data_IF_276948724482
#
_entry.id   IF_276948724482
#
_cell.length_a   1.000
_cell.length_b   1.000
_cell.length_c   1.000
_cell.angle_alpha   90.00
_cell.angle_beta   90.00
_cell.angle_gamma   90.00
#
_symmetry.space_group_name_H-M   'P 1'
#
loop_
_entity.id
_entity.type
_entity.pdbx_description
1 polymer ?
#
# COMPACT_ATOMS: atom_id res chain seq x y z
N UNK A 1 -10.06 -1.37 -26.66
CA UNK A 1 -9.06 -2.25 -26.64
C UNK A 1 -9.70 -3.33 -26.31
N UNK A 2 -10.15 -4.94 -26.49
CA UNK A 2 -10.53 -6.18 -25.83
C UNK A 2 -9.62 -6.33 -24.63
N UNK A 3 -10.56 -7.24 -23.67
CA UNK A 3 -10.00 -7.64 -22.65
C UNK A 3 -9.05 -8.63 -22.78
N UNK A 4 -8.76 -9.09 -23.46
CA UNK A 4 -7.37 -9.87 -24.13
C UNK A 4 -5.98 -9.55 -24.51
N UNK A 5 -6.45 -7.96 -24.93
CA UNK A 5 -5.26 -7.48 -25.29
C UNK A 5 -5.16 -6.69 -24.23
N UNK A 6 -6.00 -6.36 -23.34
CA UNK A 6 -5.30 -5.32 -21.87
C UNK A 6 -4.68 -6.85 -20.86
N UNK A 7 -5.56 -7.58 -20.71
CA UNK A 7 -4.43 -8.51 -20.46
C UNK A 7 -3.07 -9.04 -20.97
N UNK A 8 -2.49 -9.01 -22.49
CA UNK A 8 -1.73 -9.09 -22.67
C UNK A 8 -0.49 -8.21 -22.53
N UNK A 9 -0.87 -6.76 -22.56
CA UNK A 9 -0.12 -5.56 -22.32
C UNK A 9 0.05 -5.60 -20.74
N UNK A 10 -1.31 -6.03 -20.21
CA UNK A 10 -0.81 -6.24 -18.47
C UNK A 10 0.27 -6.95 -17.99
N UNK A 11 0.73 -8.13 -18.77
CA UNK A 11 1.30 -9.11 -18.54
C UNK A 11 2.71 -8.72 -19.11
N UNK A 12 2.64 -7.97 -19.93
CA UNK A 12 4.21 -7.50 -20.59
C UNK A 12 4.83 -6.44 -19.66
N UNK A 13 4.21 -5.57 -18.69
CA UNK A 13 4.37 -4.88 -17.82
C UNK A 13 4.34 -5.00 -16.08
N UNK A 14 4.07 -6.33 -15.68
CA UNK A 14 4.35 -6.70 -14.47
C UNK A 14 5.37 -6.11 -13.65
N UNK A 15 5.40 -5.37 -12.55
CA UNK A 15 6.65 -5.05 -11.88
C UNK A 15 6.80 -6.27 -10.59
N UNK A 16 8.13 -6.36 -11.36
CA UNK A 16 8.75 -6.99 -10.54
C UNK A 16 9.37 -6.40 -8.71
N UNK A 17 8.70 -6.59 -8.46
CA UNK A 17 8.38 -6.15 -7.22
C UNK A 17 9.94 -6.65 -6.54
N UNK A 18 10.74 -7.80 -6.70
CA UNK A 18 11.55 -8.38 -5.75
C UNK A 18 13.22 -7.63 -6.38
N UNK A 19 12.71 -7.08 -7.60
CA UNK A 19 14.20 -5.82 -7.71
C UNK A 19 13.92 -4.62 -6.99
N UNK A 20 12.40 -3.87 -7.09
CA UNK A 20 12.43 -2.82 -6.71
C UNK A 20 13.01 -2.26 -5.02
N UNK A 21 14.17 -1.24 -5.04
CA UNK A 21 14.32 -0.84 -4.05
C UNK A 21 13.56 -0.71 -2.82
N UNK A 22 12.30 0.21 -3.23
CA UNK A 22 11.12 0.95 -2.30
C UNK A 22 10.95 -0.64 -1.44
N UNK A 23 10.29 -1.76 -2.15
CA UNK A 23 9.74 -2.90 -1.80
C UNK A 23 10.53 -4.16 -0.82
N UNK A 24 12.23 -3.93 -1.63
CA UNK A 24 13.28 -4.48 -0.37
C UNK A 24 13.53 -3.73 0.60
N UNK A 25 13.57 -2.29 0.73
CA UNK A 25 13.91 -1.73 1.79
C UNK A 25 12.83 -2.22 3.05
N UNK A 26 11.57 -1.76 2.25
CA UNK A 26 10.30 -2.11 3.48
C UNK A 26 10.20 -3.70 3.98
N UNK A 27 10.56 -4.76 3.61
CA UNK A 27 10.82 -6.29 4.14
C UNK A 27 12.28 -5.45 4.98
N UNK A 28 12.95 -5.17 4.81
CA UNK A 28 14.02 -4.72 5.75
C UNK A 28 14.11 -4.31 7.17
N UNK A 29 14.49 -5.07 8.45
CA UNK A 29 14.03 -4.75 9.80
C UNK A 29 15.28 -3.69 10.11
N UNK A 30 15.20 -2.65 10.22
CA UNK A 30 16.10 -1.99 11.46
C UNK A 30 17.19 -2.81 12.55
N UNK A 31 17.97 -2.76 12.69
CA UNK A 31 18.49 -3.25 13.94
C UNK A 31 17.82 -3.26 15.07
N UNK A 32 17.75 -3.51 16.45
CA UNK A 32 17.09 -3.12 17.68
C UNK A 32 17.85 -1.78 17.98
N UNK A 33 17.14 -0.39 18.77
CA UNK A 33 18.84 -0.02 19.49
C UNK A 33 18.37 -0.52 20.63
N UNK A 34 19.25 0.14 22.01
CA UNK A 34 19.51 -0.19 23.07
C UNK A 34 18.38 -0.13 24.05
N UNK A 35 17.10 0.76 23.80
CA UNK A 35 16.04 1.12 24.37
C UNK A 35 14.95 -0.20 24.18
N UNK A 36 14.98 -0.71 23.00
CA UNK A 36 14.26 -1.79 22.68
C UNK A 36 14.59 -3.01 22.97
N UNK A 37 16.04 -3.32 22.93
CA UNK A 37 16.71 -4.34 23.53
C UNK A 37 16.12 -4.91 25.20
N UNK A 38 16.61 -3.65 25.79
CA UNK A 38 15.98 -3.20 27.17
C UNK A 38 14.32 -3.56 27.93
N UNK A 39 13.96 -3.02 26.40
CA UNK A 39 12.25 -2.97 26.52
C UNK A 39 11.70 -4.48 26.41
N UNK A 40 12.65 -5.11 25.28
CA UNK A 40 12.34 -6.81 24.66
C UNK A 40 12.56 -7.95 26.57
N UNK A 41 13.87 -7.23 27.35
CA UNK A 41 14.18 -7.92 28.03
C UNK A 41 13.39 -7.61 29.36
N UNK A 42 12.89 -6.78 29.78
CA UNK A 42 12.08 -6.72 30.73
C UNK A 42 10.32 -7.08 30.55
N UNK A 43 10.50 -7.20 28.95
CA UNK A 43 8.75 -7.77 28.52
C UNK A 43 8.86 -9.72 29.08
N UNK A 44 10.00 -9.83 28.78
CA UNK A 44 11.03 -11.13 28.89
C UNK A 44 10.74 -11.57 30.66
N UNK A 45 11.23 -10.89 31.09
CA UNK A 45 11.04 -11.08 32.72
C UNK A 45 9.51 -10.94 33.10
N UNK A 46 8.40 -10.21 32.97
CA UNK A 46 7.43 -9.57 33.23
C UNK A 46 6.48 -11.13 32.90
N UNK A 47 6.97 -12.07 31.66
CA UNK A 47 6.10 -12.77 30.90
C UNK A 47 6.83 -14.14 31.51
N UNK A 48 7.57 -14.32 32.30
CA UNK A 48 8.13 -15.67 32.76
C UNK A 48 7.69 -16.12 33.94
N UNK A 49 6.97 -15.08 34.88
CA UNK A 49 5.96 -15.12 36.00
C UNK A 49 4.79 -16.29 35.57
N UNK A 50 5.03 -17.60 36.80
CA UNK A 50 3.91 -18.55 36.09
C UNK A 50 2.41 -17.62 36.23
N UNK A 51 2.40 -17.48 37.19
CA UNK A 51 0.68 -16.76 37.40
C UNK A 51 0.65 -15.81 36.30
N UNK A 52 -0.36 -16.20 35.63
CA UNK A 52 -1.29 -15.82 34.13
C UNK A 52 -1.67 -13.90 34.50
N UNK A 53 -2.06 -13.72 35.78
CA UNK A 53 -3.03 -12.48 36.33
C UNK A 53 -1.62 -11.62 36.39
N UNK A 54 -0.75 -12.12 37.15
CA UNK A 54 0.16 -11.91 37.68
C UNK A 54 1.21 -11.16 36.58
N UNK A 55 1.71 -12.09 35.78
CA UNK A 55 2.48 -11.94 34.50
C UNK A 55 1.80 -10.59 33.53
N UNK A 56 0.28 -10.88 33.55
CA UNK A 56 -0.63 -9.58 32.96
C UNK A 56 -0.34 -8.82 33.43
N UNK A 57 -0.32 -8.53 34.67
CA UNK A 57 -0.47 -7.31 35.38
C UNK A 57 1.04 -6.73 34.88
N UNK A 58 1.83 -7.34 35.28
CA UNK A 58 3.18 -6.92 34.83
C UNK A 58 4.23 -6.70 33.20
N UNK A 59 3.44 -7.51 32.38
CA UNK A 59 3.39 -7.14 31.17
C UNK A 59 2.59 -5.03 30.87
N UNK A 60 1.22 -5.39 31.26
CA UNK A 60 0.92 -4.30 31.12
C UNK A 60 1.96 -3.20 32.15
N UNK A 61 2.38 -3.39 32.95
CA UNK A 61 3.24 -2.17 33.89
C UNK A 61 4.60 -1.74 32.81
N UNK A 62 5.11 -2.56 32.16
CA UNK A 62 6.32 -2.44 31.79
C UNK A 62 5.66 -1.93 30.16
N UNK A 63 4.81 -2.10 29.59
CA UNK A 63 3.82 -1.31 28.53
C UNK A 63 3.98 -0.07 28.00
N UNK A 64 2.90 0.33 30.06
CA UNK A 64 2.56 1.92 30.41
C UNK A 64 4.14 2.87 30.87
N UNK A 65 5.00 2.01 31.61
CA UNK A 65 5.90 2.69 31.76
C UNK A 65 6.99 3.45 30.53
N UNK A 66 7.17 1.86 29.81
CA UNK A 66 8.06 2.37 28.67
C UNK A 66 7.33 3.27 27.09
N UNK A 67 5.73 4.29 27.43
CA UNK A 67 4.84 4.33 26.68
C UNK A 67 5.31 5.69 25.70
N UNK A 68 6.82 6.00 25.96
CA UNK A 68 7.70 6.95 25.84
C UNK A 68 8.90 6.40 24.81
N UNK A 69 8.93 4.84 24.90
CA UNK A 69 10.24 4.57 23.99
C UNK A 69 9.03 4.16 22.57
N UNK A 70 9.90 3.78 21.40
CA UNK A 70 9.20 3.50 20.24
C UNK A 70 8.08 2.05 20.53
N UNK A 71 7.02 2.87 20.10
CA UNK A 71 5.91 1.87 20.57
C UNK A 71 5.92 0.57 20.62
N UNK A 72 6.06 0.25 22.04
CA UNK A 72 6.06 -0.97 22.86
C UNK A 72 5.31 -2.05 22.26
N UNK A 73 3.93 -2.20 22.00
CA UNK A 73 2.81 -2.17 21.90
C UNK A 73 3.07 -3.38 20.21
N UNK A 74 3.40 -2.17 19.18
CA UNK A 74 3.78 -2.82 18.20
C UNK A 74 5.32 -4.01 18.11
N UNK A 75 5.75 -3.81 18.85
CA UNK A 75 6.92 -4.81 19.13
C UNK A 75 6.37 -5.66 19.35
N UNK A 76 5.73 -5.90 20.49
CA UNK A 76 5.28 -7.48 21.09
C UNK A 76 4.44 -7.94 20.04
N UNK A 77 3.81 -7.26 19.69
CA UNK A 77 2.72 -7.71 18.49
C UNK A 77 3.65 -8.54 17.11
N UNK A 78 4.45 -7.79 17.18
CA UNK A 78 5.14 -8.43 16.09
C UNK A 78 5.62 -9.95 16.23
N UNK A 79 6.63 -9.88 17.41
CA UNK A 79 7.25 -10.71 18.17
C UNK A 79 6.41 -12.28 18.37
N UNK A 80 5.13 -11.96 18.55
CA UNK A 80 3.75 -12.30 19.05
C UNK A 80 3.00 -13.26 17.77
N UNK A 81 3.78 -13.07 16.54
CA UNK A 81 3.18 -13.33 15.41
C UNK A 81 1.88 -12.66 15.08
N UNK A 82 1.39 -11.77 15.63
CA UNK A 82 -0.29 -11.10 15.67
C UNK A 82 0.02 -9.31 14.41
N UNK A 83 -0.86 -9.32 14.18
CA UNK A 83 -0.64 -7.69 13.09
C UNK A 83 -1.91 -6.63 13.81
N UNK A 84 -1.58 -5.40 13.66
CA UNK A 84 -1.74 -4.57 14.34
C UNK A 84 -3.48 -5.04 14.37
N UNK A 85 -4.37 -5.43 13.28
CA UNK A 85 -5.29 -5.41 13.28
C UNK A 85 -6.12 -6.91 14.12
N UNK A 86 -5.28 -8.31 13.75
CA UNK A 86 -5.30 -9.14 13.79
C UNK A 86 -5.78 -9.64 15.75
N UNK A 87 -4.91 -8.77 16.79
CA UNK A 87 -5.21 -8.72 18.02
C UNK A 87 -6.52 -8.04 18.44
N UNK A 88 -6.98 -7.10 17.91
CA UNK A 88 -8.41 -6.47 17.91
C UNK A 88 -9.48 -7.31 17.28
N UNK A 89 -9.39 -7.87 15.89
CA UNK A 89 -10.08 -8.82 15.36
C UNK A 89 -10.53 -10.34 16.64
N UNK A 90 -9.24 -10.72 16.79
CA UNK A 90 -9.32 -12.23 17.79
C UNK A 90 -10.16 -11.42 19.03
N UNK A 91 -9.85 -10.55 19.52
CA UNK A 91 -10.19 -10.07 20.87
C UNK A 91 -12.40 -10.11 20.66
N UNK A 92 -12.25 -9.19 19.88
CA UNK A 92 -13.78 -8.90 19.48
C UNK A 92 -14.37 -10.16 19.44
N UNK A 93 -14.25 -11.23 18.16
CA UNK A 93 -14.30 -12.05 18.11
C UNK A 93 -15.02 -13.30 19.47
N UNK A 94 -13.57 -13.26 20.40
CA UNK A 94 -13.79 -14.04 21.70
C UNK A 94 -15.18 -13.17 22.58
N UNK A 95 -14.60 -12.14 22.62
CA UNK A 95 -16.09 -10.85 23.54
C UNK A 95 -17.28 -11.49 23.30
N UNK A 96 -17.74 -11.54 21.82
CA UNK A 96 -18.94 -11.82 21.07
C UNK A 96 -19.42 -12.94 21.82
N UNK A 97 -18.50 -13.67 21.63
CA UNK A 97 -18.43 -15.59 22.24
C UNK A 97 -19.00 -15.53 23.43
N UNK A 98 -18.49 -14.99 24.43
CA UNK A 98 -18.11 -15.24 25.70
C UNK A 98 -19.45 -14.65 25.99
N UNK A 99 -20.09 -13.70 25.28
CA UNK A 99 -21.48 -12.56 25.37
C UNK A 99 -21.49 -11.64 26.85
N UNK A 100 -19.53 -11.42 26.89
CA UNK A 100 -19.70 -9.77 28.15
C UNK A 100 -19.34 -8.77 27.02
N UNK A 101 -20.10 -7.98 27.55
CA UNK A 101 -20.39 -7.07 26.93
C UNK A 101 -18.53 -5.62 26.91
N UNK A 102 -17.78 -6.19 26.26
CA UNK A 102 -16.56 -6.08 26.50
C UNK A 102 -16.08 -5.22 25.18
N UNK A 103 -15.95 -3.96 25.55
CA UNK A 103 -15.57 -3.05 24.14
C UNK A 103 -14.12 -2.87 24.05
N UNK A 104 -13.97 -3.81 22.89
CA UNK A 104 -12.61 -3.41 22.42
C UNK A 104 -12.25 -2.24 21.44
N UNK A 105 -11.44 -1.50 22.00
CA UNK A 105 -10.61 -0.68 21.20
C UNK A 105 -10.19 -0.94 19.60
N UNK A 106 -10.64 0.25 18.91
CA UNK A 106 -10.22 -0.03 17.13
C UNK A 106 -8.88 0.32 17.12
N UNK A 107 -8.51 0.34 18.42
CA UNK A 107 -6.62 0.75 17.53
C UNK A 107 -5.93 -0.35 18.82
N UNK A 108 -4.90 -0.17 18.70
CA UNK A 108 -4.47 -1.55 19.31
C UNK A 108 -3.57 -1.00 20.31
N UNK A 109 -3.45 0.37 20.03
CA UNK A 109 -2.30 1.33 20.94
C UNK A 109 -3.48 1.86 22.50
N UNK A 110 -4.31 1.63 22.04
CA UNK A 110 -5.40 2.07 23.39
C UNK A 110 -5.52 0.49 24.06
N UNK A 111 -5.51 -0.51 23.56
CA UNK A 111 -5.61 -2.09 24.68
C UNK A 111 -4.91 -1.86 25.46
N UNK A 112 -3.81 -1.03 25.96
CA UNK A 112 -2.88 -1.40 27.30
C UNK A 112 -3.70 -0.50 28.47
N UNK A 113 -3.74 0.62 28.12
CA UNK A 113 -5.00 1.46 29.20
C UNK A 113 -6.47 1.37 29.41
N UNK A 114 -7.09 -0.05 28.41
CA UNK A 114 -8.71 0.15 28.42
C UNK A 114 -8.54 -1.26 29.28
N UNK A 115 -9.78 -1.42 29.40
CA UNK A 115 -10.78 -2.42 30.14
C UNK A 115 -10.72 -3.47 29.72
N UNK A 116 -10.54 -4.03 27.94
CA UNK A 116 -10.11 -4.81 27.07
C UNK A 116 -8.96 -5.51 27.88
N UNK A 117 -7.54 -4.93 28.32
CA UNK A 117 -7.07 -5.56 28.94
C UNK A 117 -6.73 -6.96 30.26
N UNK A 118 -8.04 -6.74 30.84
CA UNK A 118 -8.38 -7.85 31.07
C UNK A 118 -8.27 -9.03 30.71
N UNK A 119 -8.24 -9.10 29.13
CA UNK A 119 -8.83 -10.54 28.04
C UNK A 119 -7.72 -9.84 27.44
N UNK A 120 -6.98 -9.17 26.98
CA UNK A 120 -5.71 -8.83 25.83
C UNK A 120 -4.17 -8.99 26.55
N UNK A 121 -4.76 -8.91 27.77
CA UNK A 121 -2.62 -9.38 29.00
C UNK A 121 -2.59 -10.72 28.47
N UNK A 122 -3.70 -11.05 29.39
CA UNK A 122 -3.24 -12.77 29.38
C UNK A 122 -2.86 -13.40 27.79
N UNK A 123 -3.90 -13.23 27.29
CA UNK A 123 -3.79 -13.93 25.42
C UNK A 123 -1.95 -13.16 25.20
N UNK A 124 -1.75 -12.06 25.13
CA UNK A 124 -0.34 -11.77 24.87
C UNK A 124 0.71 -12.45 25.61
N UNK A 125 0.29 -12.75 26.86
CA UNK A 125 1.19 -13.31 28.04
C UNK A 125 1.67 -14.81 27.46
N UNK A 126 0.14 -15.59 27.16
CA UNK A 126 0.73 -17.14 26.67
C UNK A 126 1.04 -16.75 25.31
N UNK A 127 1.14 -16.19 24.38
CA UNK A 127 2.00 -15.95 22.83
C UNK A 127 3.15 -16.02 23.27
N UNK A 128 3.75 -14.78 24.14
CA UNK A 128 4.67 -14.04 24.81
C UNK A 128 5.93 -15.03 25.11
N UNK A 129 5.42 -15.91 25.91
CA UNK A 129 5.77 -17.42 26.96
C UNK A 129 5.94 -18.11 25.74
N UNK A 130 5.77 -18.37 24.96
CA UNK A 130 5.90 -19.60 23.75
C UNK A 130 7.37 -19.28 23.24
N UNK A 131 7.51 -17.69 22.56
CA UNK A 131 8.49 -16.74 21.76
C UNK A 131 9.75 -16.99 23.16
N UNK A 132 9.70 -16.11 23.56
CA UNK A 132 10.69 -15.41 24.77
C UNK A 132 10.87 -16.00 25.96
N UNK A 133 10.27 -17.72 26.61
CA UNK A 133 10.55 -18.69 27.22
C UNK A 133 11.68 -19.22 27.17
N UNK A 134 11.77 -19.60 25.67
CA UNK A 134 13.10 -20.60 25.27
C UNK A 134 13.76 -20.21 25.02
N UNK A 135 14.17 -18.11 24.85
CA UNK A 135 15.42 -17.37 24.85
C UNK A 135 16.14 -17.46 25.96
N UNK A 136 15.42 -17.66 27.42
CA UNK A 136 16.15 -17.69 28.33
C UNK A 136 17.17 -19.26 28.51
N UNK A 137 17.08 -19.92 27.46
CA UNK A 137 18.13 -20.92 27.84
C UNK A 137 18.70 -21.17 26.42
N UNK A 138 18.92 -20.39 25.43
CA UNK A 138 20.22 -20.25 24.48
C UNK A 138 20.92 -19.81 24.77
N UNK A 139 22.30 -20.35 24.37
CA UNK A 139 23.67 -20.02 24.18
C UNK A 139 24.12 -18.88 23.82
N UNK A 140 23.66 -18.24 23.04
CA UNK A 140 23.48 -16.32 22.73
C UNK A 140 22.84 -15.73 24.06
N UNK A 141 23.41 -14.18 24.10
CA UNK A 141 23.09 -13.34 24.66
C UNK A 141 21.42 -12.92 24.43
N UNK A 142 21.05 -12.55 25.06
CA UNK A 142 19.51 -12.28 24.93
C UNK A 142 19.33 -11.18 23.96
N UNK A 143 20.42 -10.20 23.79
CA UNK A 143 20.46 -9.05 22.98
C UNK A 143 20.26 -9.67 21.53
N UNK A 144 21.53 -10.36 21.62
CA UNK A 144 21.35 -11.08 19.93
C UNK A 144 20.02 -12.12 19.27
N UNK A 145 19.53 -12.92 20.78
CA UNK A 145 18.27 -13.48 20.72
C UNK A 145 17.24 -13.00 20.24
N UNK A 146 17.17 -11.96 20.64
CA UNK A 146 16.33 -10.87 20.08
C UNK A 146 16.47 -10.23 19.30
N UNK A 147 17.51 -10.14 18.44
CA UNK A 147 17.69 -9.23 17.44
C UNK A 147 16.99 -10.49 16.24
N UNK A 148 17.58 -11.10 16.60
CA UNK A 148 17.06 -12.81 15.16
C UNK A 148 15.97 -12.64 15.12
N UNK A 149 15.24 -12.70 16.67
CA UNK A 149 13.68 -12.65 16.49
C UNK A 149 13.16 -11.62 15.56
N UNK A 150 13.52 -10.44 16.04
CA UNK A 150 12.88 -9.13 15.46
C UNK A 150 13.26 -9.72 13.86
N UNK A 151 14.52 -9.50 13.27
CA UNK A 151 14.48 -9.77 11.97
C UNK A 151 13.46 -11.38 11.27
N UNK A 152 13.70 -12.34 12.08
CA UNK A 152 12.66 -13.24 11.62
C UNK A 152 11.36 -12.89 11.75
N UNK A 153 10.64 -11.91 12.75
CA UNK A 153 9.22 -11.62 12.62
C UNK A 153 8.85 -10.58 11.83
N UNK A 154 9.78 -9.68 11.25
CA UNK A 154 9.71 -8.60 10.46
C UNK A 154 8.77 -8.90 9.56
N UNK A 155 9.24 -10.03 8.58
CA UNK A 155 8.81 -10.14 7.16
C UNK A 155 6.91 -10.50 7.17
N UNK A 156 6.62 -11.20 8.44
CA UNK A 156 5.34 -10.90 8.95
C UNK A 156 4.63 -10.81 9.38
N UNK A 157 4.92 -9.33 10.26
CA UNK A 157 4.36 -8.65 10.60
C UNK A 157 3.84 -7.16 9.52
N UNK A 158 5.28 -6.87 8.69
CA UNK A 158 4.82 -5.62 8.17
C UNK A 158 4.23 -6.39 7.01
N UNK A 159 3.77 -7.00 6.64
CA UNK A 159 3.02 -7.74 4.98
C UNK A 159 1.63 -6.96 4.79
N UNK A 160 0.73 -6.76 5.75
CA UNK A 160 -0.32 -5.60 5.92
C UNK A 160 -0.45 -4.28 5.72
N UNK A 161 0.97 -4.05 6.54
CA UNK A 161 1.13 -2.58 5.92
C UNK A 161 2.04 -2.04 5.01
N UNK A 162 2.57 -2.85 4.31
CA UNK A 162 3.36 -3.31 2.58
C UNK A 162 1.99 -3.44 1.71
N UNK A 163 1.36 -4.05 1.98
CA UNK A 163 0.03 -3.93 0.79
C UNK A 163 -0.57 -2.27 0.69
N UNK A 164 -0.50 -1.92 2.08
CA UNK A 164 -1.72 -0.36 2.50
C UNK A 164 -0.64 0.77 1.78
N UNK A 165 0.69 0.41 1.86
CA UNK A 165 2.14 1.56 1.50
C UNK A 165 2.04 1.30 0.10
N UNK A 166 2.37 0.24 -0.40
CA UNK A 166 2.68 -0.22 -1.97
C UNK A 166 1.52 0.38 -2.57
N UNK A 167 -0.01 0.51 -2.27
CA UNK A 167 -1.16 1.25 -2.86
C UNK A 167 -0.81 2.60 -2.83
N UNK A 168 -0.35 3.33 -1.87
CA UNK A 168 0.06 4.74 -1.76
C UNK A 168 1.25 5.35 -2.53
N UNK A 169 2.51 4.51 -2.10
CA UNK A 169 3.34 4.86 -3.45
C UNK A 169 3.20 4.62 -4.82
N UNK A 170 2.02 3.70 -5.33
CA UNK A 170 1.35 3.92 -6.33
C UNK A 170 0.76 5.61 -6.79
N UNK A 171 -0.15 5.59 -5.87
CA UNK A 171 -0.71 7.45 -5.92
C UNK A 171 0.17 8.29 -5.61
N UNK A 172 1.06 8.03 -5.24
CA UNK A 172 2.14 8.82 -4.71
C UNK A 172 3.38 9.46 -6.30
N UNK A 173 3.93 8.31 -6.71
CA UNK A 173 4.59 8.56 -7.90
C UNK A 173 3.85 8.60 -9.18
N UNK A 174 2.86 8.78 -9.39
CA UNK A 174 1.50 9.44 -10.19
C UNK A 174 1.30 10.62 -10.10
N UNK A 175 0.86 10.99 -8.99
CA UNK A 175 0.98 12.33 -8.53
C UNK A 175 2.07 13.36 -8.57
N UNK A 176 3.81 12.91 -8.24
CA UNK A 176 4.54 13.02 -8.32
C UNK A 176 5.17 13.81 -10.34
N UNK A 177 4.51 12.40 -10.43
CA UNK A 177 4.69 12.57 -11.69
C UNK A 177 3.83 13.53 -12.86
N UNK A 178 2.99 13.89 -12.17
CA UNK A 178 1.34 14.73 -12.48
C UNK A 178 2.19 16.07 -12.34
N UNK A 179 2.85 16.40 -11.08
CA UNK A 179 3.03 17.59 -10.60
C UNK A 179 4.55 17.89 -11.04
N UNK A 180 5.56 17.11 -11.32
CA UNK A 180 6.35 17.44 -12.41
C UNK A 180 5.98 17.85 -13.72
N UNK A 181 5.55 17.44 -13.87
CA UNK A 181 4.69 17.81 -15.43
C UNK A 181 4.08 19.34 -15.27
N UNK A 182 3.59 19.82 -14.56
CA UNK A 182 2.88 20.67 -13.80
C UNK A 182 1.16 20.53 -14.70
N UNK A 183 0.54 19.51 -14.33
CA UNK A 183 -0.24 19.04 -14.96
C UNK A 183 -1.39 18.56 -14.04
N UNK A 184 -2.19 19.73 -14.15
CA UNK A 184 -2.90 20.33 -12.86
C UNK A 184 -4.20 18.64 -12.43
N UNK A 185 -4.04 18.71 -10.88
CA UNK A 185 -5.01 17.41 -10.14
C UNK A 185 -5.20 17.88 -9.32
N UNK A 186 -5.79 16.41 -8.35
CA UNK A 186 -6.04 16.98 -6.85
C UNK A 186 -5.92 15.31 -5.88
N UNK A 187 -5.62 15.32 -5.02
CA UNK A 187 -4.96 16.32 -3.59
C UNK A 187 -4.01 16.33 -4.43
N UNK A 188 -3.32 17.68 -4.40
CA UNK A 188 -1.92 17.94 -4.82
C UNK A 188 -0.91 17.14 -3.64
N UNK A 189 -1.13 17.07 -2.44
CA UNK A 189 -0.81 17.20 -0.90
C UNK A 189 -0.37 15.20 -1.35
N UNK A 190 -0.62 14.89 -2.28
CA UNK A 190 -0.68 13.22 -2.75
C UNK A 190 1.00 12.85 -2.92
N UNK A 191 1.19 13.78 -3.78
CA UNK A 191 2.65 13.71 -4.08
C UNK A 191 3.52 14.08 -2.77
N UNK A 192 3.81 14.23 -1.61
CA UNK A 192 4.78 15.43 -0.83
C UNK A 192 4.23 14.15 0.46
N UNK A 193 2.83 13.86 0.46
CA UNK A 193 1.99 13.06 1.43
C UNK A 193 1.34 11.90 0.75
N UNK A 194 2.00 10.44 0.57
CA UNK A 194 0.76 9.68 0.02
C UNK A 194 -0.53 8.92 0.64
N UNK A 195 -0.42 9.31 2.36
CA UNK A 195 -1.65 8.94 3.02
C UNK A 195 -2.41 9.69 2.79
N UNK A 196 -1.98 10.77 2.74
CA UNK A 196 -3.34 11.97 2.36
C UNK A 196 -4.85 11.68 1.98
N UNK A 197 -5.96 12.13 2.74
CA UNK A 197 -7.13 11.56 1.91
C UNK A 197 -7.39 12.00 0.84
N UNK A 198 -8.32 10.78 0.38
CA UNK A 198 -8.96 10.68 -1.00
C UNK A 198 -9.77 11.78 -1.26
N UNK A 199 -10.26 11.95 -2.46
CA UNK A 199 -11.28 13.10 -2.66
C UNK A 199 -12.55 11.93 -3.13
N UNK A 200 -13.66 12.83 -2.41
CA UNK A 200 -14.33 12.01 -2.55
C UNK A 200 -15.87 12.75 -3.42
N UNK A 201 -16.09 11.64 -4.35
CA UNK A 201 -17.07 12.81 -5.67
C UNK A 201 -19.03 11.86 -5.37
N UNK A 202 -19.19 12.49 -5.03
CA UNK A 202 -21.35 11.79 -5.30
C UNK A 202 -21.07 10.34 -4.15
N UNK A 203 -20.24 10.76 -2.67
CA UNK A 203 -20.17 9.43 -2.27
C UNK A 203 -18.95 8.34 -2.47
N UNK A 204 -18.40 8.27 -3.68
CA UNK A 204 -17.28 7.56 -4.47
C UNK A 204 -15.81 8.19 -3.46
N UNK A 205 -14.94 7.35 -3.44
CA UNK A 205 -13.69 8.03 -2.94
C UNK A 205 -12.77 7.66 -4.49
N UNK A 206 -11.72 8.90 -4.82
CA UNK A 206 -11.20 8.79 -5.77
C UNK A 206 -9.66 9.02 -5.13
N UNK A 207 -8.26 8.41 -5.65
CA UNK A 207 -7.28 8.92 -5.22
C UNK A 207 -6.64 9.88 -5.66
N UNK A 208 -7.14 10.29 -6.85
CA UNK A 208 -6.24 11.20 -8.05
C UNK A 208 -7.47 11.70 -8.93
N UNK A 209 -7.56 13.06 -9.10
CA UNK A 209 -8.40 13.32 -9.87
C UNK A 209 -7.75 14.68 -11.20
N UNK A 210 -8.31 14.24 -12.46
CA UNK A 210 -7.31 15.09 -12.41
C UNK A 210 -8.89 16.52 -14.01
N UNK A 211 -8.70 17.56 -14.08
CA UNK A 211 -7.79 18.94 -13.05
C UNK A 211 -8.05 19.14 -11.89
N UNK A 212 -9.25 18.70 -11.64
CA UNK A 212 -9.61 19.45 -10.08
C UNK A 212 -11.09 18.53 -10.06
N UNK A 213 -11.61 19.34 -8.20
CA UNK A 213 -12.85 18.37 -8.29
C UNK A 213 -13.90 19.13 -8.60
N UNK A 214 -14.17 20.06 -9.22
CA UNK A 214 -15.23 21.08 -9.90
C UNK A 214 -15.28 20.68 -11.01
N UNK A 215 -14.18 19.75 -11.81
CA UNK A 215 -14.26 19.48 -13.77
C UNK A 215 -13.50 18.66 -13.83
N UNK A 216 -13.58 17.37 -13.09
CA UNK A 216 -13.07 15.83 -13.32
C UNK A 216 -13.38 15.71 -14.30
N UNK A 217 -11.92 15.38 -15.50
CA UNK A 217 -12.13 14.98 -17.12
C UNK A 217 -11.32 13.42 -16.90
N UNK A 218 -10.61 13.57 -15.81
CA UNK A 218 -10.20 11.99 -15.44
C UNK A 218 -10.08 11.54 -14.06
N UNK A 219 -10.68 10.48 -13.70
CA UNK A 219 -10.65 9.98 -12.21
C UNK A 219 -9.59 9.04 -12.09
N UNK A 220 -8.62 8.67 -11.28
CA UNK A 220 -7.91 7.38 -10.51
C UNK A 220 -8.30 6.61 -9.71
N UNK A 221 -8.28 5.14 -9.85
CA UNK A 221 -8.29 3.97 -8.32
C UNK A 221 -6.78 3.32 -9.03
N UNK A 222 -6.38 3.39 -8.32
CA UNK A 222 -4.50 2.69 -7.97
C UNK A 222 -5.06 1.46 -6.93
N UNK A 223 -4.59 0.07 -7.15
CA UNK A 223 -4.57 -0.92 -6.95
C UNK A 223 -3.30 -1.88 -7.21
N UNK A 224 -2.39 -2.19 -6.19
CA UNK A 224 -1.07 -2.80 -6.60
C UNK A 224 -1.25 -3.88 -5.59
N UNK A 225 -0.98 -5.51 -6.21
CA UNK A 225 -0.72 -6.92 -5.36
C UNK A 225 0.26 -7.67 -5.40
N UNK A 226 0.67 -7.37 -4.01
CA UNK A 226 2.04 -8.61 -4.44
C UNK A 226 1.29 -10.08 -4.35
N UNK A 227 2.43 -11.11 -4.97
CA UNK A 227 1.41 -12.11 -4.72
C UNK A 227 1.84 -12.75 -2.88
N UNK A 228 0.73 -12.89 -2.63
CA UNK A 228 0.48 -14.13 -1.06
C UNK A 228 -0.10 -12.14 -0.18
N UNK A 229 -0.80 -11.51 -0.71
CA UNK A 229 -1.68 -10.94 0.58
C UNK A 229 -2.57 -11.50 0.97
N UNK A 230 -2.77 -12.33 1.99
CA UNK A 230 -3.77 -13.60 2.34
C UNK A 230 -5.08 -12.86 2.18
N UNK A 231 -5.94 -13.59 0.76
CA UNK A 231 -7.52 -13.57 0.66
C UNK A 231 -8.33 -12.00 0.79
N UNK A 232 -7.59 -11.11 1.37
CA UNK A 232 -7.93 -9.89 1.71
C UNK A 232 -7.76 -8.63 0.29
N UNK A 233 -8.31 -8.83 -0.55
CA UNK A 233 -8.65 -7.72 -1.42
C UNK A 233 -9.36 -8.14 -2.71
N UNK A 234 -9.48 -9.72 -2.87
CA UNK A 234 -9.40 -10.84 -4.37
C UNK A 234 -10.90 -9.57 -4.98
N UNK A 235 -11.99 -9.41 -4.11
CA UNK A 235 -13.07 -8.86 -4.53
C UNK A 235 -13.11 -7.50 -4.51
N UNK A 236 -12.34 -6.63 -3.82
CA UNK A 236 -12.40 -5.51 -3.46
C UNK A 236 -12.37 -4.34 -4.47
N UNK A 237 -11.07 -4.80 -5.49
CA UNK A 237 -10.81 -3.39 -6.38
C UNK A 237 -11.89 -3.49 -7.62
N UNK A 238 -12.98 -4.60 -7.89
CA UNK A 238 -13.68 -5.01 -8.99
C UNK A 238 -14.91 -4.15 -8.55
N UNK A 239 -15.13 -4.46 -6.94
CA UNK A 239 -16.01 -3.50 -6.84
C UNK A 239 -15.76 -1.82 -6.54
N UNK A 240 -15.08 -1.64 -6.21
CA UNK A 240 -14.37 0.40 -6.65
C UNK A 240 -14.66 0.30 -7.65
N UNK A 241 -13.62 0.13 -8.88
CA UNK A 241 -13.90 0.15 -10.33
C UNK A 241 -15.38 0.45 -11.02
N UNK A 242 -16.57 -1.10 -10.24
CA UNK A 242 -17.75 -1.05 -10.39
C UNK A 242 -17.97 0.52 -9.61
N UNK A 243 -18.17 0.70 -8.78
CA UNK A 243 -18.63 1.89 -8.11
C UNK A 243 -18.43 3.28 -8.57
N UNK A 244 -16.98 3.63 -9.28
CA UNK A 244 -16.36 4.27 -9.92
C UNK A 244 -17.13 4.62 -11.22
N UNK A 245 -17.43 3.25 -11.65
CA UNK A 245 -18.06 3.44 -13.24
C UNK A 245 -19.02 3.63 -12.84
N UNK A 246 -20.49 3.21 -12.12
CA UNK A 246 -21.83 3.33 -12.20
C UNK A 246 -22.18 5.12 -12.07
N UNK A 247 -21.10 5.85 -10.81
CA UNK A 247 -20.70 7.43 -10.51
C UNK A 247 -20.79 8.06 -12.08
N UNK A 248 -19.96 7.80 -12.57
CA UNK A 248 -19.03 8.25 -14.29
C UNK A 248 -20.59 8.30 -14.98
N UNK A 249 -21.24 6.80 -14.90
CA UNK A 249 -22.57 6.54 -15.76
C UNK A 249 -24.04 7.65 -15.71
N UNK A 250 -23.94 7.99 -14.00
CA UNK A 250 -24.73 9.01 -13.53
C UNK A 250 -24.42 9.81 -14.07
N UNK A 251 -23.33 10.68 -14.35
CA UNK A 251 -23.40 11.95 -14.41
C UNK A 251 -24.09 11.99 -16.43
N UNK A 252 -24.49 13.10 -16.55
CA UNK A 252 -25.26 13.77 -17.24
C UNK A 252 -24.57 15.07 -18.18
N UNK A 253 -23.16 15.05 -17.93
CA UNK A 253 -22.12 15.50 -18.88
C UNK A 253 -22.09 14.66 -20.13
N UNK A 254 -22.13 15.38 -21.21
CA UNK A 254 -21.92 14.74 -22.68
C UNK A 254 -19.95 14.27 -22.54
N UNK A 255 -19.25 14.99 -21.87
CA UNK A 255 -17.76 14.61 -21.86
C UNK A 255 -17.76 14.27 -20.08
N UNK A 256 -17.92 12.91 -20.07
CA UNK A 256 -17.83 12.15 -18.75
C UNK A 256 -16.19 11.92 -18.72
N UNK A 257 -15.79 11.65 -17.46
CA UNK A 257 -14.42 11.10 -17.22
C UNK A 257 -14.04 10.03 -17.14
N UNK A 258 -12.68 10.04 -17.94
CA UNK A 258 -11.95 9.09 -17.85
C UNK A 258 -11.60 8.14 -16.96
N UNK A 259 -12.42 7.08 -16.39
CA UNK A 259 -11.20 6.08 -15.30
C UNK A 259 -9.90 5.71 -15.52
N UNK A 260 -9.21 6.16 -15.38
CA UNK A 260 -8.23 5.43 -15.27
C UNK A 260 -7.62 4.07 -13.71
N UNK A 261 -7.36 3.18 -14.56
CA UNK A 261 -6.94 2.07 -13.08
C UNK A 261 -5.45 2.32 -13.41
N UNK A 262 -4.78 2.92 -12.35
CA UNK A 262 -2.94 2.37 -12.16
C UNK A 262 -3.45 1.41 -11.16
N UNK A 263 -2.91 -0.29 -11.77
CA UNK A 263 -2.96 -1.73 -11.42
C UNK A 263 -1.53 -1.95 -12.13
N UNK A 264 -0.97 -2.97 -10.78
CA UNK A 264 0.29 -3.58 -10.78
C UNK A 264 0.45 -4.58 -9.70
N UNK A 265 1.67 -5.42 -10.31
CA UNK A 265 1.86 -6.17 -9.11
C UNK A 265 1.54 -7.67 -10.08
N UNK A 266 2.64 -8.76 -9.22
CA UNK A 266 2.29 -10.26 -9.67
C UNK A 266 1.03 -10.78 -9.00
N UNK A 267 0.48 -10.41 -7.94
CA UNK A 267 -0.33 -10.92 -7.29
C UNK A 267 -2.09 -10.54 -8.12
N UNK A 268 -2.08 -10.24 -9.43
CA UNK A 268 -2.90 -9.97 -10.00
C UNK A 268 -3.09 -11.48 -11.13
N UNK A 269 -1.98 -11.89 -11.07
CA UNK A 269 -1.73 -13.44 -12.19
C UNK A 269 -2.38 -14.20 -11.30
N UNK A 270 -2.67 -14.32 -10.06
CA UNK A 270 -3.11 -15.07 -9.27
C UNK A 270 -4.84 -14.71 -8.57
N UNK A 271 -5.02 -13.53 -8.61
CA UNK A 271 -6.49 -13.16 -8.80
C UNK A 271 -6.95 -12.65 -10.10
N UNK A 272 -7.68 -13.57 -10.68
CA UNK A 272 -7.67 -13.43 -12.54
C UNK A 272 -9.11 -12.62 -12.19
N UNK A 273 -9.98 -12.99 -11.71
CA UNK A 273 -11.20 -12.58 -11.60
C UNK A 273 -11.06 -11.11 -10.86
N UNK A 274 -10.42 -10.56 -10.12
CA UNK A 274 -10.04 -9.04 -9.80
C UNK A 274 -9.35 -8.37 -10.66
N UNK A 275 -8.49 -9.22 -11.51
CA UNK A 275 -7.72 -8.23 -12.31
C UNK A 275 -8.72 -8.09 -13.62
N UNK A 276 -9.84 -9.46 -14.63
CA UNK A 276 -10.64 -8.68 -15.08
C UNK A 276 -11.69 -7.76 -14.92
N UNK A 277 -12.30 -7.96 -13.51
CA UNK A 277 -13.25 -6.62 -13.06
C UNK A 277 -12.47 -5.40 -13.42
N UNK A 278 -11.10 -5.27 -12.79
CA UNK A 278 -10.50 -3.78 -13.47
C UNK A 278 -10.42 -3.32 -14.65
N UNK A 279 -9.83 -4.57 -15.35
CA UNK A 279 -9.37 -4.28 -16.85
C UNK A 279 -10.90 -4.05 -17.64
N UNK A 280 -11.97 -4.30 -17.10
CA UNK A 280 -13.17 -4.29 -17.92
C UNK A 280 -13.96 -3.11 -17.31
N UNK A 281 -13.74 -2.98 -16.03
CA UNK A 281 -14.16 -1.38 -15.36
C UNK A 281 -13.89 -0.07 -16.01
N UNK A 282 -12.40 -0.54 -16.58
CA UNK A 282 -11.43 0.83 -16.75
C UNK A 282 -11.41 1.24 -18.29
N UNK A 283 -11.53 2.64 -18.15
CA UNK A 283 -11.51 3.03 -20.02
C UNK A 283 -9.69 3.09 -20.25
N UNK A 284 -8.79 3.52 -19.35
CA UNK A 284 -7.67 3.15 -19.62
C UNK A 284 -6.97 2.00 -18.41
N UNK A 285 -5.00 2.11 -18.33
CA UNK A 285 -4.65 1.59 -17.11
C UNK A 285 -3.61 1.31 -17.62
N UNK A 286 -2.61 2.06 -16.26
CA UNK A 286 -1.26 1.73 -16.37
C UNK A 286 -0.57 1.21 -15.49
N UNK A 287 0.63 0.58 -15.18
CA UNK A 287 1.36 0.45 -14.47
C UNK A 287 2.18 0.99 -13.94
N UNK A 288 3.63 0.59 -12.97
CA UNK A 288 4.76 1.55 -12.75
C UNK A 288 5.56 1.70 -13.89
N UNK A 289 5.84 0.62 -14.68
CA UNK A 289 6.98 0.66 -16.50
C UNK A 289 6.10 1.44 -17.04
N UNK A 290 4.56 1.50 -16.90
CA UNK A 290 4.34 2.70 -18.37
C UNK A 290 3.26 3.77 -17.70
N UNK A 291 3.77 3.97 -16.60
CA UNK A 291 3.36 5.29 -15.88
C UNK A 291 2.62 6.80 -16.90
N UNK A 292 4.04 6.43 -17.59
CA UNK A 292 3.83 7.21 -18.71
C UNK A 292 2.10 7.74 -19.17
N UNK A 293 1.72 6.66 -19.51
CA UNK A 293 0.29 7.09 -20.24
C UNK A 293 -0.37 7.03 -19.43
N UNK A 294 -0.68 7.39 -18.21
CA UNK A 294 -1.26 8.35 -17.25
C UNK A 294 -1.11 9.66 -17.57
N UNK A 295 0.40 10.29 -17.68
CA UNK A 295 0.45 11.58 -18.24
C UNK A 295 -0.22 12.25 -19.44
N UNK A 296 -0.02 11.18 -20.34
CA UNK A 296 -0.64 11.19 -21.70
C UNK A 296 -2.12 11.25 -21.51
N UNK A 297 -2.82 10.54 -21.16
CA UNK A 297 -4.33 10.67 -20.32
C UNK A 297 -4.91 11.88 -20.18
N UNK A 298 -3.96 12.43 -19.16
CA UNK A 298 -3.83 13.60 -18.42
C UNK A 298 -3.95 14.83 -19.11
N UNK A 299 -3.10 14.87 -19.90
CA UNK A 299 -2.36 15.91 -20.71
C UNK A 299 -3.88 16.02 -21.74
N UNK A 300 -4.26 14.62 -22.96
CA UNK A 300 -5.05 14.61 -23.22
C UNK A 300 -6.50 15.63 -23.11
N UNK A 301 -6.99 15.11 -21.80
CA UNK A 301 -8.15 15.13 -21.53
C UNK A 301 -8.43 16.77 -21.07
N UNK A 302 -6.99 17.55 -20.74
CA UNK A 302 -7.01 19.20 -20.66
C UNK A 302 -6.83 19.35 -21.90
N UNK A 303 -6.06 19.42 -22.43
CA UNK A 303 -6.16 19.58 -23.78
C UNK A 303 -4.70 20.53 -23.87
N UNK A 304 -3.69 19.91 -22.96
CA UNK A 304 -2.35 19.95 -22.75
C UNK A 304 -1.57 19.35 -23.87
N UNK A 305 -0.42 19.92 -24.33
CA UNK A 305 0.67 18.56 -25.42
C UNK A 305 1.79 18.57 -24.11
N UNK A 306 2.16 17.01 -25.22
CA UNK A 306 3.27 16.55 -24.32
C UNK A 306 4.18 15.93 -25.23
N UNK A 307 5.63 16.06 -25.13
CA UNK A 307 6.47 14.62 -25.63
C UNK A 307 6.86 13.80 -24.72
N UNK A 308 6.79 12.57 -25.44
CA UNK A 308 7.14 10.80 -24.70
C UNK A 308 8.47 10.41 -25.43
N UNK A 309 8.98 10.00 -24.85
CA UNK A 309 10.07 9.62 -25.31
C UNK A 309 10.20 7.69 -24.56
N UNK A 310 9.87 7.41 -25.68
CA UNK A 310 9.67 5.67 -25.33
C UNK A 310 10.76 4.89 -25.88
N UNK A 311 11.34 3.50 -25.52
CA UNK A 311 12.20 2.26 -26.28
C UNK A 311 11.31 2.00 -27.60
N UNK A 312 11.69 1.86 -28.32
CA UNK A 312 11.40 1.56 -29.65
C UNK A 312 10.07 0.07 -29.79
N UNK A 313 10.78 -1.15 -29.01
CA UNK A 313 9.78 -1.90 -28.97
C UNK A 313 8.30 -1.00 -27.87
N UNK A 314 8.54 -0.73 -26.96
CA UNK A 314 7.30 0.52 -26.27
C UNK A 314 6.31 0.56 -27.45
N UNK A 315 6.94 1.44 -28.01
CA UNK A 315 6.18 2.43 -28.81
C UNK A 315 5.37 1.48 -30.04
N UNK A 316 5.91 0.45 -30.55
CA UNK A 316 5.63 -0.82 -31.32
C UNK A 316 4.32 -1.37 -30.85
N UNK A 317 4.60 -1.92 -29.09
CA UNK A 317 3.52 -2.48 -28.91
C UNK A 317 2.37 -1.82 -28.31
N UNK A 318 2.28 -0.64 -28.06
CA UNK A 318 1.82 0.05 -27.74
C UNK A 318 1.03 1.51 -28.33
N UNK A 319 1.49 0.69 -30.03
CA UNK A 319 0.72 1.92 -31.39
C UNK A 319 -1.06 2.05 -30.97
N UNK A 320 -1.45 1.25 -30.51
CA UNK A 320 -2.62 1.34 -30.19
C UNK A 320 -3.41 2.13 -29.37
N UNK A 321 -2.43 3.03 -28.44
CA UNK A 321 -2.80 3.84 -27.30
C UNK A 321 -2.48 5.00 -28.01
N UNK A 322 -1.10 4.81 -28.27
CA UNK A 322 -0.10 6.53 -28.89
C UNK A 322 -1.33 6.94 -30.02
N UNK A 323 -2.01 6.05 -30.72
CA UNK A 323 -2.29 6.64 -31.89
C UNK A 323 -3.80 7.30 -31.53
N UNK A 324 -4.74 6.75 -30.20
CA UNK A 324 -5.68 7.47 -29.65
C UNK A 324 -5.42 9.03 -29.25
N UNK A 325 -3.75 8.75 -28.76
CA UNK A 325 -3.71 10.84 -27.93
C UNK A 325 -2.94 11.33 -29.02
N UNK A 326 -2.71 11.18 -30.36
CA UNK A 326 -1.48 11.51 -30.74
C UNK A 326 -1.63 12.66 -31.09
N UNK A 327 -3.15 13.27 -31.13
CA UNK A 327 -3.39 14.99 -31.16
C UNK A 327 -2.92 15.87 -29.76
N UNK A 328 -2.78 14.86 -28.62
CA UNK A 328 -1.71 15.88 -27.96
C UNK A 328 -0.52 15.24 -27.31
N UNK A 329 -0.07 13.95 -28.02
CA UNK A 329 1.52 13.36 -27.87
C UNK A 329 1.78 13.29 -29.10
N UNK A 330 3.35 13.82 -28.52
CA UNK A 330 4.31 14.04 -29.82
C UNK A 330 5.57 12.61 -29.34
N UNK A 331 5.44 11.76 -30.48
CA UNK A 331 6.16 10.58 -29.55
C UNK A 331 7.69 10.64 -30.08
N UNK A 332 8.44 10.01 -29.01
CA UNK A 332 9.69 9.80 -30.07
C UNK A 332 10.75 8.46 -29.34
N UNK A 333 11.49 8.08 -30.12
CA UNK A 333 12.11 6.90 -29.55
C UNK A 333 13.52 7.57 -29.07
N UNK A 334 13.11 6.58 -27.58
CA UNK A 334 14.42 6.83 -26.53
C UNK A 334 15.64 6.56 -27.36
N UNK A 335 17.10 7.28 -27.25
CA UNK A 335 18.35 6.86 -27.61
C UNK A 335 19.04 7.71 -26.64
N UNK A 336 20.06 7.36 -26.90
CA UNK A 336 21.45 7.65 -26.04
C UNK A 336 21.54 9.61 -26.35
N UNK A 337 21.23 9.78 -27.06
CA UNK A 337 21.36 11.11 -27.47
C UNK A 337 20.56 12.18 -27.21
N UNK A 338 19.40 11.60 -26.46
CA UNK A 338 18.74 12.60 -25.21
C UNK A 338 19.16 13.67 -24.38
N UNK A 339 19.65 14.49 -24.13
CA UNK A 339 19.48 15.24 -23.01
C UNK A 339 18.05 14.87 -21.93
N UNK A 340 18.44 14.10 -21.15
CA UNK A 340 17.24 13.88 -19.98
C UNK A 340 17.19 15.39 -19.02
N UNK A 341 17.67 16.53 -19.14
CA UNK A 341 17.80 16.75 -17.89
C UNK A 341 16.82 17.79 -17.68
N UNK A 342 15.45 17.95 -18.28
CA UNK A 342 14.37 18.82 -18.56
C UNK A 342 12.98 17.71 -18.53
N UNK A 343 13.47 16.23 -18.68
CA UNK A 343 12.36 15.52 -19.18
C UNK A 343 12.51 14.31 -17.41
N UNK A 344 10.62 14.78 -17.98
CA UNK A 344 10.36 13.86 -16.44
C UNK A 344 10.23 12.11 -16.82
N UNK A 345 11.34 11.25 -15.76
CA UNK A 345 11.19 9.94 -15.53
C UNK A 345 9.82 9.48 -15.14
N UNK A 346 9.33 8.69 -15.94
CA UNK A 346 8.31 8.43 -16.22
C UNK A 346 7.95 6.72 -16.46
N UNK A 347 8.37 5.96 -15.52
CA UNK A 347 8.21 4.11 -16.08
C UNK A 347 9.69 3.78 -16.57
N UNK A 348 9.41 3.16 -18.12
CA UNK A 348 10.50 2.69 -18.96
C UNK A 348 10.85 3.96 -20.04
N UNK A 349 10.42 5.29 -19.71
CA UNK A 349 10.50 6.64 -20.86
C UNK A 349 10.41 7.15 -19.81
N UNK A 350 10.88 8.15 -21.01
CA UNK A 350 10.00 9.59 -20.43
C UNK A 350 9.53 10.62 -20.65
N UNK A 351 8.75 11.84 -19.98
CA UNK A 351 7.80 12.69 -20.41
C UNK A 351 8.42 13.96 -20.80
N UNK A 352 8.09 14.91 -21.21
CA UNK A 352 8.12 16.19 -20.51
C UNK A 352 6.77 17.27 -21.51
N UNK A 353 6.77 18.42 -21.14
CA UNK A 353 5.70 19.44 -22.06
C UNK A 353 6.44 20.36 -22.46
N UNK A 354 6.03 20.43 -23.94
CA UNK A 354 6.87 21.34 -25.20
C UNK A 354 6.96 22.49 -24.02
N UNK A 355 7.99 23.50 -24.35
CA UNK A 355 8.63 24.60 -23.83
C UNK A 355 8.00 26.37 -24.98
#
# INVERSE_FOLDING_TARGET
MSIHEKKAEFNLNVWDHASDVFQMQFDMRRELDSNEAALLEKVAAAVVEPDIDIASTNLQRVLVKEKKSTDPMAMILQLSGLTRSKITGDLKAAAQASGKSLRIPSSYKSLVGSPAWVVAGPYLVTRLRTVLGPLSRMPLTFEDAAEALNQATWPGYIRQERAKRSGHEAESRLATLLRNLELPFAPEAKADNPMCPDIILGGVSFDLIVPSKEKPRMVVKSTVHTSNIGQFGESKDSLEMMEARTWINSLKDTKKPILLAFIDGIGFRSNKAGLEGVLDGSDEFCQFKSIWKAAVVASGVIGRKVEVYLPKATIASQSAFLERWKSTTDVHELTDAHSTADMVLAGEGYVQVPS
#
